data_IF_419679570596
#
_entry.id   IF_419679570596
#
_cell.length_a   1.000
_cell.length_b   1.000
_cell.length_c   1.000
_cell.angle_alpha   90.00
_cell.angle_beta   90.00
_cell.angle_gamma   90.00
#
_symmetry.space_group_name_H-M   'P 1'
#
loop_
_entity.id
_entity.type
_entity.pdbx_description
1 polymer ?
#
# COMPACT_ATOMS: atom_id res chain seq x y z
N UNK A 1 -9.95 -41.58 6.37
CA UNK A 1 -9.93 -41.39 5.14
C UNK A 1 -10.93 -39.92 4.48
N UNK A 2 -11.63 -39.31 5.73
CA UNK A 2 -12.10 -38.04 5.14
C UNK A 2 -11.13 -36.70 5.41
N UNK A 3 -10.62 -37.21 6.41
CA UNK A 3 -9.28 -35.65 6.47
C UNK A 3 -8.78 -35.59 5.03
N UNK A 4 -8.45 -36.16 3.85
CA UNK A 4 -7.59 -36.55 2.91
C UNK A 4 -8.31 -35.30 1.69
N UNK A 5 -9.95 -36.31 2.12
CA UNK A 5 -10.48 -35.01 1.06
C UNK A 5 -11.01 -33.32 1.13
N UNK A 6 -10.92 -33.14 2.84
CA UNK A 6 -11.14 -31.81 3.11
C UNK A 6 -10.04 -30.70 2.87
N UNK A 7 -8.69 -31.74 2.72
CA UNK A 7 -7.36 -30.94 2.20
C UNK A 7 -7.13 -30.99 1.06
N UNK A 8 -7.57 -31.67 -0.03
CA UNK A 8 -7.55 -31.27 -1.04
C UNK A 8 -8.41 -30.42 -1.52
N UNK A 9 -9.70 -30.44 -1.55
CA UNK A 9 -10.68 -29.80 -1.24
C UNK A 9 -10.04 -28.12 -1.29
N UNK A 10 -9.57 -27.82 0.06
CA UNK A 10 -9.09 -26.63 0.40
C UNK A 10 -7.43 -26.27 -0.28
N UNK A 11 -6.64 -27.08 -0.80
CA UNK A 11 -5.78 -26.27 -1.70
C UNK A 11 -5.99 -25.92 -2.94
N UNK A 12 -7.36 -26.65 -3.44
CA UNK A 12 -8.39 -25.72 -5.07
C UNK A 12 -8.98 -24.67 -4.38
N UNK A 13 -9.18 -24.19 -3.26
CA UNK A 13 -10.03 -23.05 -2.96
C UNK A 13 -8.71 -21.75 -3.16
N UNK A 14 -7.46 -22.50 -2.55
CA UNK A 14 -6.88 -21.48 -2.25
C UNK A 14 -6.23 -21.19 -3.70
N UNK A 15 -6.17 -22.23 -4.62
CA UNK A 15 -5.16 -21.92 -5.64
C UNK A 15 -6.40 -20.92 -6.60
N UNK A 16 -7.48 -21.00 -6.39
CA UNK A 16 -9.07 -20.04 -7.16
C UNK A 16 -9.05 -18.95 -6.15
N UNK A 17 -8.65 -18.63 -5.52
CA UNK A 17 -8.69 -17.17 -4.68
C UNK A 17 -7.05 -16.05 -4.85
N UNK A 18 -6.46 -16.42 -5.75
CA UNK A 18 -5.64 -15.91 -7.06
C UNK A 18 -6.54 -15.65 -8.37
N UNK A 19 -7.87 -15.50 -8.09
CA UNK A 19 -9.22 -15.23 -9.34
C UNK A 19 -8.62 -13.70 -9.09
N UNK A 20 -7.60 -13.12 -10.19
CA UNK A 20 -7.58 -11.74 -10.47
C UNK A 20 -9.08 -11.23 -10.61
N UNK A 21 -10.19 -10.67 -9.22
CA UNK A 21 -10.76 -10.46 -8.65
C UNK A 21 -10.56 -8.80 -10.12
N UNK A 22 -11.54 -8.88 -10.97
CA UNK A 22 -11.93 -8.18 -12.17
C UNK A 22 -11.17 -7.62 -13.55
N UNK A 23 -11.23 -9.38 -13.78
CA UNK A 23 -10.98 -9.19 -15.13
C UNK A 23 -12.44 -9.43 -15.99
N UNK A 24 -12.99 -8.52 -15.17
CA UNK A 24 -15.16 -8.36 -16.02
C UNK A 24 -14.88 -7.06 -16.62
N UNK A 25 -13.84 -6.52 -16.94
CA UNK A 25 -13.37 -5.42 -17.98
C UNK A 25 -14.58 -5.42 -18.93
N UNK A 26 -15.71 -4.63 -18.64
CA UNK A 26 -17.08 -4.07 -19.75
C UNK A 26 -15.84 -4.18 -21.35
N UNK A 27 -16.86 -4.75 -21.72
CA UNK A 27 -17.12 -4.45 -23.45
C UNK A 27 -17.41 -2.68 -23.26
N UNK A 28 -17.46 -1.99 -22.74
CA UNK A 28 -17.69 -0.35 -23.13
C UNK A 28 -17.57 0.38 -24.38
N UNK A 29 -18.23 0.04 -25.24
CA UNK A 29 -17.97 0.91 -26.19
C UNK A 29 -17.28 2.55 -26.42
N UNK A 30 -16.62 3.15 -27.24
CA UNK A 30 -16.20 4.28 -27.18
C UNK A 30 -17.03 5.09 -26.84
N UNK A 31 -16.46 6.33 -26.06
CA UNK A 31 -18.18 7.14 -25.40
C UNK A 31 -18.40 7.27 -24.47
N UNK A 32 -18.68 6.65 -22.92
CA UNK A 32 -18.85 6.50 -21.58
C UNK A 32 -18.50 7.84 -21.35
N UNK A 33 -19.22 8.53 -20.63
CA UNK A 33 -18.65 9.56 -20.10
C UNK A 33 -18.38 8.73 -18.12
N UNK A 34 -17.12 8.95 -17.70
CA UNK A 34 -17.02 8.79 -16.28
C UNK A 34 -16.89 9.74 -15.51
N UNK A 35 -17.06 9.29 -14.54
CA UNK A 35 -16.15 10.24 -13.25
C UNK A 35 -15.22 9.45 -12.50
N UNK A 36 -14.33 10.73 -12.24
CA UNK A 36 -12.88 10.02 -11.57
C UNK A 36 -13.28 10.57 -10.48
N UNK A 37 -13.73 9.57 -9.70
CA UNK A 37 -14.25 10.36 -8.07
C UNK A 37 -12.70 9.49 -7.32
N UNK A 38 -11.85 10.88 -6.66
CA UNK A 38 -10.71 11.21 -5.96
C UNK A 38 -11.33 10.18 -4.47
N UNK A 39 -11.73 9.29 -4.28
CA UNK A 39 -12.01 8.22 -3.25
C UNK A 39 -10.75 7.75 -2.84
N UNK A 40 -10.36 7.81 -1.41
CA UNK A 40 -8.85 6.94 -0.80
C UNK A 40 -8.69 5.68 -1.51
N UNK A 41 -9.63 5.42 -1.84
CA UNK A 41 -9.34 3.94 -2.81
C UNK A 41 -8.91 4.04 -4.05
N UNK A 42 -8.45 3.35 -4.34
CA UNK A 42 -7.99 2.63 -5.58
C UNK A 42 -9.59 2.96 -6.51
N UNK A 43 -8.90 3.56 -8.22
CA UNK A 43 -7.65 3.47 -8.77
C UNK A 43 -7.29 4.86 -8.45
N UNK A 44 -5.59 5.27 -8.55
CA UNK A 44 -5.42 6.49 -8.51
C UNK A 44 -5.21 7.25 -10.03
N UNK A 45 -5.15 8.51 -10.00
CA UNK A 45 -5.26 9.03 -11.63
C UNK A 45 -4.36 9.74 -11.61
N UNK A 46 -3.97 10.23 -12.59
CA UNK A 46 -2.42 10.73 -12.82
C UNK A 46 -3.30 11.72 -14.10
N UNK A 47 -3.10 13.22 -13.96
CA UNK A 47 -3.65 13.77 -14.98
C UNK A 47 -2.13 14.78 -15.56
N UNK A 48 -2.49 14.72 -17.25
CA UNK A 48 -1.85 15.46 -17.84
C UNK A 48 -1.28 15.75 -18.84
N UNK A 49 -1.20 16.35 -20.02
CA UNK A 49 -1.02 17.62 -21.18
C UNK A 49 0.26 17.04 -22.20
N UNK A 50 -0.38 16.80 -23.44
CA UNK A 50 0.62 16.89 -24.17
C UNK A 50 1.04 18.32 -25.18
N UNK A 51 1.90 18.69 -24.84
CA UNK A 51 2.37 20.00 -25.65
C UNK A 51 1.93 20.35 -26.81
N UNK A 52 1.98 19.71 -27.88
CA UNK A 52 1.66 19.31 -29.19
C UNK A 52 -0.10 19.69 -29.29
N UNK A 53 -0.82 19.28 -27.98
CA UNK A 53 -2.29 19.45 -27.85
C UNK A 53 -2.83 20.04 -26.87
N UNK A 54 -2.67 21.23 -26.20
CA UNK A 54 -2.89 21.77 -25.08
C UNK A 54 -4.22 22.11 -25.15
N UNK A 55 -4.76 21.86 -25.57
CA UNK A 55 -6.53 21.98 -25.55
C UNK A 55 -7.07 20.54 -24.64
N UNK A 56 -6.63 19.78 -24.98
CA UNK A 56 -6.49 18.48 -24.38
C UNK A 56 -5.72 17.82 -23.30
N UNK A 57 -7.13 17.35 -22.14
CA UNK A 57 -6.30 17.16 -20.80
C UNK A 57 -5.91 15.43 -20.96
N UNK A 58 -5.48 14.33 -20.72
CA UNK A 58 -5.41 13.35 -20.68
C UNK A 58 -5.14 12.86 -19.28
N UNK A 59 -5.38 11.20 -18.59
CA UNK A 59 -5.47 10.99 -17.49
C UNK A 59 -5.18 9.36 -17.85
N UNK A 60 -4.71 9.01 -16.94
CA UNK A 60 -4.15 7.56 -16.71
C UNK A 60 -4.47 6.95 -15.13
N UNK A 61 -5.41 6.06 -15.15
CA UNK A 61 -5.40 5.53 -13.77
C UNK A 61 -5.03 4.20 -13.95
N UNK A 62 -4.60 4.01 -12.79
CA UNK A 62 -3.93 3.42 -12.37
C UNK A 62 -4.33 2.47 -11.32
N UNK A 63 -4.56 0.58 -10.76
CA UNK A 63 -4.35 0.39 -9.72
C UNK A 63 -3.55 -0.28 -8.76
N UNK A 64 -1.99 0.14 -9.32
CA UNK A 64 -1.09 0.05 -9.07
C UNK A 64 -0.25 1.46 -8.03
N UNK A 65 0.02 1.68 -6.85
CA UNK A 65 -0.25 2.47 -6.33
C UNK A 65 0.61 3.01 -5.88
N UNK A 66 1.96 2.09 -5.43
CA UNK A 66 2.67 2.19 -4.89
C UNK A 66 4.53 2.70 -5.62
N UNK A 67 4.94 1.83 -6.38
CA UNK A 67 6.05 2.39 -7.27
C UNK A 67 5.44 2.56 -8.53
N UNK A 68 4.86 1.77 -9.30
CA UNK A 68 4.91 1.94 -10.59
C UNK A 68 3.53 3.22 -10.95
N UNK A 69 3.26 3.40 -10.13
CA UNK A 69 2.18 5.43 -10.40
C UNK A 69 3.80 6.19 -10.95
N UNK A 70 4.27 6.25 -9.80
CA UNK A 70 5.62 6.90 -10.25
C UNK A 70 6.74 6.71 -11.01
N UNK A 71 6.88 5.35 -11.63
CA UNK A 71 7.39 4.75 -12.71
C UNK A 71 7.02 5.73 -14.25
N UNK A 72 5.10 5.31 -13.77
CA UNK A 72 4.79 6.29 -15.20
C UNK A 72 4.56 7.61 -15.26
N UNK A 73 4.70 7.97 -14.09
CA UNK A 73 5.20 9.88 -14.12
C UNK A 73 6.60 9.92 -14.86
N UNK A 74 7.52 9.17 -14.14
CA UNK A 74 8.70 9.64 -14.52
C UNK A 74 8.89 9.08 -16.35
N UNK A 75 8.22 8.27 -16.63
CA UNK A 75 8.24 7.98 -18.61
C UNK A 75 7.42 8.74 -18.96
N UNK A 76 6.14 9.52 -18.29
CA UNK A 76 5.76 10.51 -19.26
C UNK A 76 6.44 11.51 -19.29
N UNK A 77 6.89 12.02 -17.94
CA UNK A 77 8.11 13.30 -17.92
C UNK A 77 9.20 13.28 -18.77
N UNK A 78 9.86 11.82 -19.47
CA UNK A 78 10.71 11.68 -20.12
C UNK A 78 10.72 11.70 -21.65
N UNK A 79 8.61 11.09 -21.89
CA UNK A 79 8.39 11.85 -23.18
C UNK A 79 7.74 13.38 -23.57
N UNK A 80 8.37 13.77 -22.87
CA UNK A 80 7.85 15.52 -22.55
C UNK A 80 5.99 16.34 -22.31
N UNK A 81 5.24 15.12 -22.13
CA UNK A 81 4.30 15.68 -21.06
C UNK A 81 4.04 16.15 -20.04
N UNK A 82 3.14 17.23 -19.72
CA UNK A 82 3.34 18.15 -19.04
C UNK A 82 2.45 17.98 -17.74
N UNK A 83 2.60 17.74 -16.48
CA UNK A 83 1.87 17.28 -15.50
C UNK A 83 0.44 18.15 -15.10
N UNK A 84 -0.52 17.83 -14.68
CA UNK A 84 -1.34 19.06 -14.55
C UNK A 84 -1.41 18.70 -13.02
N UNK A 85 -2.22 19.70 -12.32
CA UNK A 85 -2.77 19.58 -10.89
C UNK A 85 -4.05 18.66 -10.52
N UNK A 86 -4.23 17.70 -9.85
CA UNK A 86 -5.21 16.68 -10.13
C UNK A 86 -6.40 17.86 -9.49
N UNK A 87 -7.34 17.13 -9.81
CA UNK A 87 -8.59 18.03 -9.96
C UNK A 87 -9.43 17.72 -8.16
N UNK A 88 -9.30 19.25 -7.26
CA UNK A 88 -9.89 19.13 -5.99
C UNK A 88 -10.78 18.10 -6.20
N UNK A 89 -11.06 17.71 -4.80
CA UNK A 89 -11.93 16.78 -4.56
C UNK A 89 -13.45 17.45 -4.33
N UNK A 90 -13.51 18.54 -4.37
CA UNK A 90 -14.65 19.30 -4.24
C UNK A 90 -15.36 20.06 -5.36
N UNK A 91 -14.67 19.76 -6.47
CA UNK A 91 -15.19 20.55 -8.04
C UNK A 91 -15.20 19.04 -8.65
N UNK A 92 -16.46 19.07 -8.49
CA UNK A 92 -17.41 17.92 -9.21
C UNK A 92 -17.42 18.39 -10.78
N UNK A 93 -17.06 19.21 -11.27
CA UNK A 93 -17.33 19.96 -12.82
C UNK A 93 -15.64 19.21 -13.26
N UNK A 94 -15.14 18.98 -12.68
CA UNK A 94 -13.61 18.53 -13.33
C UNK A 94 -13.40 17.07 -13.43
N UNK A 95 -14.32 16.54 -11.94
CA UNK A 95 -14.30 14.94 -11.77
C UNK A 95 -14.95 14.29 -12.75
N UNK A 96 -15.78 14.60 -13.06
CA UNK A 96 -16.83 13.83 -13.95
C UNK A 96 -16.33 14.49 -15.58
N UNK A 97 -16.72 13.82 -16.85
CA UNK A 97 -17.02 14.62 -18.18
C UNK A 97 -15.02 13.87 -19.02
N UNK A 98 -15.03 12.43 -18.24
CA UNK A 98 -13.62 11.90 -18.99
C UNK A 98 -14.63 10.76 -19.66
N UNK A 99 -13.74 10.75 -21.10
CA UNK A 99 -13.89 9.75 -21.86
C UNK A 99 -12.71 8.69 -21.89
N UNK A 100 -13.16 7.71 -21.89
CA UNK A 100 -11.89 6.39 -21.87
C UNK A 100 -11.74 5.81 -23.86
N UNK A 101 -10.76 6.26 -23.52
CA UNK A 101 -10.08 6.16 -25.07
C UNK A 101 -9.99 4.67 -24.97
N UNK A 102 -8.73 4.40 -23.81
CA UNK A 102 -8.30 2.75 -24.27
C UNK A 102 -8.08 2.30 -22.76
N UNK A 103 -7.82 0.97 -22.42
CA UNK A 103 -7.95 -0.14 -21.29
C UNK A 103 -6.36 -0.26 -21.85
N UNK A 104 -5.59 -0.05 -20.98
CA UNK A 104 -3.93 -1.34 -21.26
C UNK A 104 -3.81 -2.33 -20.80
N UNK A 105 -3.82 -3.35 -21.14
CA UNK A 105 -3.42 -4.70 -20.57
C UNK A 105 -1.97 -5.53 -21.64
N UNK A 106 -1.69 -5.84 -20.60
CA UNK A 106 -0.22 -6.89 -21.25
C UNK A 106 0.12 -8.01 -20.03
N UNK A 107 0.29 -9.28 -21.19
CA UNK A 107 0.61 -10.51 -19.67
C UNK A 107 -0.43 -10.50 -18.92
N UNK A 108 -1.61 -10.68 -19.22
CA UNK A 108 -2.67 -10.37 -17.89
C UNK A 108 -2.47 -9.23 -16.95
N UNK A 109 -1.69 -8.35 -16.72
CA UNK A 109 -1.59 -7.32 -16.36
C UNK A 109 -2.39 -6.08 -16.89
N UNK A 110 -3.28 -5.41 -16.09
CA UNK A 110 -4.10 -3.85 -16.37
C UNK A 110 -3.11 -3.14 -16.08
N UNK A 111 -2.10 -2.56 -16.87
CA UNK A 111 -1.47 -1.20 -17.06
C UNK A 111 -1.72 -0.18 -16.08
N UNK A 112 -3.06 0.17 -17.23
CA UNK A 112 -3.70 1.63 -17.01
C UNK A 112 -4.68 1.83 -18.00
N UNK A 113 -5.93 2.44 -17.29
CA UNK A 113 -6.83 3.26 -18.04
C UNK A 113 -6.29 4.67 -18.67
N UNK A 114 -6.47 5.07 -19.96
CA UNK A 114 -6.69 5.97 -21.06
C UNK A 114 -7.72 6.50 -20.74
N UNK A 115 -7.42 7.98 -20.04
CA UNK A 115 -8.94 8.72 -20.95
C UNK A 115 -8.34 10.10 -20.98
N UNK A 116 -9.21 10.83 -21.30
CA UNK A 116 -9.43 12.15 -21.99
C UNK A 116 -10.46 13.32 -21.67
N UNK A 117 -10.61 14.24 -21.38
CA UNK A 117 -11.16 15.81 -21.23
C UNK A 117 -10.51 16.86 -22.31
N UNK A 118 -11.77 17.65 -23.12
CA UNK A 118 -11.49 18.60 -23.71
C UNK A 118 -11.36 19.46 -23.05
N UNK A 119 -10.71 20.63 -22.50
CA UNK A 119 -11.02 21.89 -22.01
C UNK A 119 -11.29 22.56 -22.75
N UNK A 120 -11.61 22.93 -23.99
CA UNK A 120 -11.81 23.88 -24.88
C UNK A 120 -13.36 24.22 -24.97
N UNK A 121 -14.03 23.30 -24.95
CA UNK A 121 -15.74 23.18 -25.05
C UNK A 121 -16.33 22.95 -23.91
N UNK A 122 -16.68 24.45 -23.07
CA UNK A 122 -17.16 24.90 -22.60
C UNK A 122 -18.73 24.83 -22.31
N UNK A 123 -19.51 24.10 -23.37
CA UNK A 123 -21.12 24.18 -23.30
C UNK A 123 -21.15 23.82 -25.22
N UNK A 124 -20.10 23.38 -25.88
CA UNK A 124 -20.45 22.79 -27.36
C UNK A 124 -20.28 21.39 -27.61
N UNK A 125 -21.16 21.15 -28.37
CA UNK A 125 -21.15 19.32 -28.11
C UNK A 125 -20.63 18.32 -29.08
N UNK A 126 -19.09 19.43 -29.80
CA UNK A 126 -18.30 18.88 -30.64
C UNK A 126 -17.10 19.00 -29.73
N UNK A 127 -17.01 17.29 -29.47
CA UNK A 127 -15.34 16.80 -28.19
C UNK A 127 -14.30 17.20 -29.19
N UNK A 128 -13.34 17.38 -28.99
CA UNK A 128 -11.82 16.79 -30.12
C UNK A 128 -11.31 16.04 -29.58
N UNK A 129 -11.57 15.00 -30.23
CA UNK A 129 -10.89 13.97 -30.39
C UNK A 129 -9.29 13.90 -30.34
N UNK A 130 -8.69 12.77 -29.60
CA UNK A 130 -7.23 13.11 -29.57
C UNK A 130 -6.52 12.70 -30.74
N UNK A 131 -5.32 13.19 -31.36
CA UNK A 131 -4.57 12.32 -32.09
C UNK A 131 -4.20 11.23 -31.77
N UNK A 132 -4.43 9.91 -33.11
CA UNK A 132 -3.90 8.67 -32.87
C UNK A 132 -1.92 8.60 -32.24
N UNK A 133 -1.55 9.99 -32.70
CA UNK A 133 -0.15 10.03 -32.15
C UNK A 133 0.05 9.83 -30.84
N UNK A 134 -0.79 10.57 -30.31
CA UNK A 134 -0.63 11.04 -28.84
C UNK A 134 -1.37 9.55 -28.23
N UNK A 135 -2.10 9.08 -28.49
CA UNK A 135 -3.08 8.11 -27.74
C UNK A 135 -1.83 7.16 -28.22
N UNK A 136 -1.09 6.51 -28.96
CA UNK A 136 -0.20 5.38 -29.44
C UNK A 136 1.24 5.76 -28.49
N UNK A 137 1.82 7.03 -28.14
CA UNK A 137 3.05 7.35 -27.20
C UNK A 137 2.48 6.98 -25.91
N UNK A 138 1.32 7.64 -25.07
CA UNK A 138 0.69 7.50 -24.48
C UNK A 138 0.83 5.49 -23.89
N UNK A 139 0.33 4.94 -24.71
CA UNK A 139 -0.21 3.51 -24.72
C UNK A 139 1.38 2.70 -25.03
N UNK A 140 1.90 2.90 -25.45
CA UNK A 140 3.91 2.63 -25.44
C UNK A 140 4.38 2.66 -24.78
N UNK A 141 4.16 4.11 -23.47
CA UNK A 141 4.95 4.17 -22.26
C UNK A 141 4.55 3.56 -21.20
N UNK A 142 2.79 2.74 -21.14
CA UNK A 142 2.11 2.30 -20.11
C UNK A 142 2.23 0.70 -20.65
N UNK A 143 2.35 0.06 -21.18
CA UNK A 143 3.43 -1.26 -22.14
C UNK A 143 5.04 -0.81 -21.53
N UNK A 144 5.88 0.11 -21.38
CA UNK A 144 7.06 -0.20 -21.14
C UNK A 144 7.46 -0.29 -20.07
N UNK A 145 6.50 -0.31 -19.47
CA UNK A 145 6.52 0.18 -17.78
C UNK A 145 5.80 -0.98 -17.13
N UNK A 146 6.51 -1.71 -16.14
CA UNK A 146 5.97 -3.45 -15.40
C UNK A 146 5.72 -2.86 -13.59
N UNK A 147 4.37 -3.16 -13.29
CA UNK A 147 4.49 -3.23 -11.70
C UNK A 147 4.84 -4.21 -10.90
N UNK A 148 6.72 -4.41 -11.32
CA UNK A 148 7.35 -5.71 -11.02
C UNK A 148 7.31 -5.39 -9.49
N UNK A 149 7.24 -4.22 -8.79
CA UNK A 149 7.10 -4.42 -7.20
C UNK A 149 6.23 -4.84 -6.47
N UNK A 150 5.01 -4.44 -6.94
CA UNK A 150 3.73 -4.45 -6.59
C UNK A 150 3.53 -6.01 -6.86
N UNK A 151 3.56 -6.57 -7.87
CA UNK A 151 3.15 -7.78 -7.93
C UNK A 151 4.50 -9.02 -7.10
N UNK A 152 5.33 -8.40 -6.94
CA UNK A 152 6.32 -9.10 -6.07
C UNK A 152 6.13 -9.06 -4.69
N UNK A 153 5.20 -8.17 -4.49
CA UNK A 153 4.63 -8.26 -2.72
C UNK A 153 3.52 -9.22 -2.60
N UNK A 154 2.88 -9.12 -3.54
CA UNK A 154 1.52 -10.05 -3.91
C UNK A 154 2.20 -11.36 -3.43
N UNK A 155 2.61 -11.76 -4.53
CA UNK A 155 3.42 -13.00 -4.29
C UNK A 155 3.90 -13.29 -2.87
N UNK A 156 5.20 -12.36 -2.95
CA UNK A 156 5.83 -13.16 -1.23
C UNK A 156 4.76 -12.90 -0.23
N UNK A 157 3.63 -11.72 -0.22
CA UNK A 157 2.82 -12.03 1.02
C UNK A 157 1.86 -13.37 0.66
N UNK A 158 1.19 -13.84 -0.13
CA UNK A 158 0.56 -14.50 -0.93
C UNK A 158 1.49 -16.10 -0.18
N UNK A 159 2.74 -16.14 -0.38
CA UNK A 159 3.61 -17.16 -0.12
C UNK A 159 3.70 -17.15 1.51
N UNK A 160 4.00 -16.71 1.68
CA UNK A 160 4.33 -16.25 3.80
C UNK A 160 2.52 -16.45 4.62
N UNK A 161 1.52 -16.00 3.71
CA UNK A 161 0.12 -16.67 3.98
C UNK A 161 -0.04 -18.12 4.24
N UNK A 162 0.21 -18.79 2.73
CA UNK A 162 0.33 -20.13 2.29
C UNK A 162 0.94 -20.91 4.03
N UNK A 163 2.29 -20.54 4.15
CA UNK A 163 2.82 -20.94 5.60
C UNK A 163 2.59 -21.00 6.49
N UNK A 164 1.72 -19.61 7.08
CA UNK A 164 1.20 -19.78 7.90
C UNK A 164 0.06 -20.02 8.28
N UNK A 165 -0.70 -20.28 6.92
CA UNK A 165 -2.11 -21.33 7.09
C UNK A 165 -1.56 -22.59 7.59
N UNK A 166 -0.17 -23.40 6.90
CA UNK A 166 -0.02 -24.83 6.96
C UNK A 166 0.84 -24.60 8.24
N UNK A 167 1.55 -23.48 9.04
CA UNK A 167 1.75 -23.92 10.38
C UNK A 167 0.80 -23.80 11.44
N UNK A 168 0.32 -23.01 11.06
CA UNK A 168 -1.75 -23.24 12.20
C UNK A 168 -2.22 -24.70 12.09
N UNK A 169 -2.20 -24.95 10.73
CA UNK A 169 -2.72 -26.48 10.92
C UNK A 169 -1.89 -27.52 11.41
N UNK A 170 -0.37 -27.66 10.93
CA UNK A 170 0.30 -27.92 12.00
C UNK A 170 0.42 -28.23 13.26
N UNK A 171 0.23 -27.04 13.98
CA UNK A 171 0.19 -26.57 15.21
C UNK A 171 -1.37 -27.17 15.71
N UNK A 172 -2.22 -27.02 14.92
CA UNK A 172 -3.63 -27.44 15.52
C UNK A 172 -3.28 -29.22 15.34
N UNK A 173 -3.22 -30.15 14.53
CA UNK A 173 -2.68 -31.46 14.66
C UNK A 173 -2.07 -31.70 15.98
N UNK A 174 -0.86 -31.09 16.00
CA UNK A 174 -0.40 -31.76 17.50
C UNK A 174 -0.74 -31.44 18.56
N UNK A 175 -1.12 -30.47 18.98
CA UNK A 175 -1.89 -30.06 20.05
C UNK A 175 -3.67 -30.66 20.00
N UNK A 176 -4.15 -31.30 19.12
CA UNK A 176 -5.26 -31.87 19.52
C UNK A 176 -4.55 -33.30 19.73
N UNK A 177 -3.24 -33.74 19.18
CA UNK A 177 -3.18 -35.30 19.21
C UNK A 177 -2.49 -35.22 20.90
N UNK A 178 -1.70 -34.25 21.51
CA UNK A 178 -1.63 -34.01 22.91
C UNK A 178 -2.76 -34.34 23.47
N UNK A 179 -4.02 -33.65 23.65
CA UNK A 179 -4.80 -33.45 24.03
C UNK A 179 -5.66 -34.76 23.96
N UNK A 180 -5.51 -35.94 22.96
CA UNK A 180 -6.05 -37.38 23.05
C UNK A 180 -4.88 -38.06 24.41
N UNK A 181 -4.06 -37.56 23.94
CA UNK A 181 -2.93 -38.02 25.03
C UNK A 181 -3.11 -37.92 26.37
N UNK A 182 -3.72 -36.84 26.76
CA UNK A 182 -3.56 -36.45 28.22
C UNK A 182 -4.99 -37.09 28.52
N UNK A 183 -5.71 -37.38 27.64
CA UNK A 183 -7.29 -37.63 28.08
C UNK A 183 -7.06 -39.21 27.90
N UNK A 184 -5.78 -39.83 27.48
CA UNK A 184 -6.04 -41.50 27.18
C UNK A 184 -5.27 -41.99 28.47
N UNK A 185 -4.10 -41.13 28.83
CA UNK A 185 -3.41 -41.16 30.26
C UNK A 185 -4.28 -40.77 31.40
N UNK A 186 -5.27 -39.51 31.58
CA UNK A 186 -6.08 -39.77 32.78
C UNK A 186 -7.22 -40.76 32.96
N UNK A 187 -7.66 -41.15 31.40
CA UNK A 187 -8.42 -42.83 31.76
C UNK A 187 -7.54 -44.13 32.47
N UNK A 188 -6.34 -43.85 31.91
CA UNK A 188 -5.49 -45.05 32.36
C UNK A 188 -5.14 -45.11 33.81
N UNK A 189 -5.14 -43.63 34.22
CA UNK A 189 -5.06 -43.55 35.97
C UNK A 189 -5.87 -43.76 36.66
N UNK A 190 -6.94 -43.97 36.27
CA UNK A 190 -8.61 -44.52 37.24
C UNK A 190 -9.01 -43.23 37.25
N UNK A 191 -8.68 -41.92 36.75
CA UNK A 191 -8.99 -40.48 37.20
C UNK A 191 -10.51 -39.98 36.76
N UNK A 192 -10.92 -41.21 35.98
CA UNK A 192 -12.30 -41.02 35.31
C UNK A 192 -13.42 -41.42 36.44
N UNK A 193 -13.87 -40.43 36.84
CA UNK A 193 -15.07 -40.58 38.32
C UNK A 193 -14.65 -38.93 39.31
N UNK A 194 -13.70 -38.37 39.20
CA UNK A 194 -13.66 -37.04 40.11
C UNK A 194 -14.86 -35.91 39.17
N UNK A 195 -15.84 -36.32 39.22
CA UNK A 195 -17.09 -35.13 38.60
C UNK A 195 -16.80 -34.28 39.99
N UNK A 196 -16.35 -33.27 38.73
CA UNK A 196 -16.21 -31.92 39.72
C UNK A 196 -17.76 -31.61 40.24
N UNK A 197 -18.12 -31.63 41.31
CA UNK A 197 -19.12 -31.12 41.88
C UNK A 197 -18.90 -29.99 41.57
N UNK A 198 -19.51 -28.87 40.91
CA UNK A 198 -19.36 -27.84 40.73
C UNK A 198 -20.09 -27.56 42.18
N UNK A 199 -19.57 -26.88 42.56
CA UNK A 199 -19.66 -25.75 43.83
C UNK A 199 -21.05 -25.32 43.08
N UNK A 200 -21.97 -25.33 42.82
CA UNK A 200 -23.08 -24.76 43.14
C UNK A 200 -23.24 -23.77 44.42
N UNK A 201 -23.10 -22.74 44.42
CA UNK A 201 -22.75 -21.68 45.84
C UNK A 201 -23.96 -21.66 45.90
N UNK A 202 -24.60 -22.22 46.26
CA UNK A 202 -26.34 -22.12 47.38
C UNK A 202 -26.11 -20.80 47.76
N UNK A 203 -26.99 -20.18 46.94
CA UNK A 203 -26.99 -18.83 47.30
C UNK A 203 -28.26 -18.38 48.41
N UNK A 204 -27.84 -18.82 49.25
CA UNK A 204 -28.50 -18.32 50.58
C UNK A 204 -28.76 -17.04 50.47
N UNK A 205 -29.84 -16.61 50.30
CA UNK A 205 -30.61 -15.12 50.62
C UNK A 205 -30.68 -15.57 52.98
N UNK A 206 -29.47 -15.07 53.47
CA UNK A 206 -29.80 -14.85 54.51
C UNK A 206 -28.08 -14.64 55.22
N UNK A 207 -28.27 -13.47 55.72
CA UNK A 207 -27.38 -12.64 56.86
C UNK A 207 -26.16 -12.76 56.49
N UNK A 208 -25.90 -10.98 56.55
CA UNK A 208 -24.09 -10.86 56.89
C UNK A 208 -23.68 -11.23 58.26
N UNK A 209 -22.97 -12.45 58.30
CA UNK A 209 -22.36 -12.65 59.20
C UNK A 209 -20.75 -12.03 58.83
N UNK A 210 -20.18 -11.36 59.29
CA UNK A 210 -18.37 -11.20 59.30
C UNK A 210 -17.66 -12.35 59.80
N UNK A 211 -17.48 -13.22 58.92
CA UNK A 211 -16.75 -14.20 59.35
C UNK A 211 -15.29 -13.91 58.98
N UNK A 212 -14.01 -13.94 59.88
CA UNK A 212 -12.91 -13.52 59.48
C UNK A 212 -11.87 -14.50 58.09
N UNK A 213 -12.03 -13.75 57.32
CA UNK A 213 -10.71 -14.72 56.09
C UNK A 213 -9.55 -14.90 56.89
N UNK A 214 -9.71 -16.10 57.16
CA UNK A 214 -8.56 -17.09 57.75
C UNK A 214 -7.88 -17.63 56.35
N UNK A 215 -6.94 -16.52 56.14
CA UNK A 215 -5.87 -16.89 55.17
C UNK A 215 -4.92 -18.01 55.07
N UNK A 216 -5.11 -18.94 54.97
CA UNK A 216 -3.64 -20.24 55.25
C UNK A 216 -2.28 -19.67 55.12
N UNK A 217 -1.93 -19.34 56.22
CA UNK A 217 -0.14 -19.21 55.93
C UNK A 217 0.38 -19.97 55.20
N UNK A 218 1.08 -19.41 54.07
CA UNK A 218 1.83 -20.57 53.21
C UNK A 218 3.02 -20.59 54.29
N UNK A 219 3.54 -22.14 54.60
CA UNK A 219 4.25 -22.19 55.26
C UNK A 219 5.64 -22.47 54.14
N UNK A 220 6.69 -21.62 54.62
CA UNK A 220 7.71 -20.91 54.48
C UNK A 220 8.87 -22.23 54.78
N UNK A 221 8.54 -23.54 53.68
CA UNK A 221 9.89 -24.27 53.78
C UNK A 221 9.64 -25.65 52.87
N UNK A 222 11.13 -25.53 51.61
CA UNK A 222 11.23 -25.88 50.73
C UNK A 222 10.41 -26.28 49.42
N UNK A 223 10.70 -25.79 48.08
CA UNK A 223 12.16 -26.08 47.68
C UNK A 223 12.47 -25.36 46.25
N UNK A 224 13.71 -24.93 46.55
CA UNK A 224 14.46 -24.50 45.23
C UNK A 224 14.59 -25.26 44.31
N UNK A 225 13.97 -25.71 43.33
CA UNK A 225 14.27 -26.81 42.23
C UNK A 225 14.42 -25.39 41.39
N UNK A 226 15.99 -25.74 40.72
CA UNK A 226 16.43 -24.58 40.11
C UNK A 226 15.81 -24.52 38.43
N UNK A 227 15.05 -23.08 37.87
CA UNK A 227 14.94 -22.85 37.03
C UNK A 227 16.44 -22.41 36.25
N UNK A 228 16.97 -23.60 35.99
CA UNK A 228 17.80 -23.22 34.30
C UNK A 228 17.86 -22.11 33.36
N UNK A 229 17.55 -21.04 33.74
CA UNK A 229 17.57 -20.24 32.36
C UNK A 229 18.76 -20.22 31.83
N UNK A 230 19.09 -20.65 30.36
CA UNK A 230 20.23 -20.07 29.98
C UNK A 230 20.99 -18.76 30.17
N UNK A 231 21.72 -19.03 30.26
CA UNK A 231 22.81 -17.44 30.63
C UNK A 231 22.86 -17.47 28.82
N UNK A 232 22.39 -16.08 28.57
CA UNK A 232 22.76 -15.81 27.17
C UNK A 232 24.25 -15.21 27.12
N UNK A 233 24.82 -15.66 25.90
CA UNK A 233 26.45 -15.05 26.01
C UNK A 233 26.97 -13.55 25.82
N UNK A 234 27.78 -13.24 26.82
CA UNK A 234 28.26 -12.23 26.87
C UNK A 234 28.63 -11.52 25.84
N UNK A 235 28.20 -11.04 24.86
CA UNK A 235 28.59 -10.31 23.21
C UNK A 235 29.67 -9.45 24.43
N UNK A 236 31.35 -10.02 24.31
CA UNK A 236 32.54 -8.81 24.31
C UNK A 236 32.10 -7.85 22.93
N UNK A 237 32.84 -6.72 23.13
CA UNK A 237 32.33 -5.79 22.55
C UNK A 237 33.81 -5.91 21.46
N UNK A 238 33.99 -6.45 20.50
CA UNK A 238 34.65 -6.01 19.32
C UNK A 238 35.13 -5.05 18.82
N UNK A 239 36.25 -4.57 19.09
CA UNK A 239 36.89 -3.13 18.38
C UNK A 239 36.63 -3.06 16.73
N UNK A 240 36.16 -2.27 16.09
CA UNK A 240 35.83 -2.00 15.05
C UNK A 240 36.91 -1.50 14.58
N UNK A 241 38.02 -2.47 13.99
CA UNK A 241 38.97 -2.30 13.05
C UNK A 241 37.87 -1.22 11.25
N UNK A 242 38.78 0.12 11.50
CA UNK A 242 38.42 0.70 10.57
C UNK A 242 39.08 0.14 9.58
N UNK A 243 38.19 0.30 8.14
CA UNK A 243 38.67 0.00 6.61
C UNK A 243 39.60 1.23 5.85
N UNK A 244 40.84 1.59 5.96
CA UNK A 244 41.45 1.88 5.35
C UNK A 244 40.90 2.22 4.02
N UNK A 245 40.07 3.00 3.30
CA UNK A 245 40.09 3.40 2.11
C UNK A 245 41.46 3.47 1.08
N UNK A 246 41.37 2.74 0.09
CA UNK A 246 42.31 3.30 -0.98
C UNK A 246 41.96 4.13 -1.83
N UNK A 247 42.50 5.49 -1.95
CA UNK A 247 42.26 6.29 -2.97
C UNK A 247 42.88 5.77 -4.23
N UNK A 248 41.63 5.72 -5.27
CA UNK A 248 42.09 5.72 -6.70
C UNK A 248 41.63 7.46 -7.11
N UNK A 249 42.50 7.81 -7.88
CA UNK A 249 42.85 9.20 -8.67
C UNK A 249 41.40 9.84 -9.78
N UNK A 250 41.25 10.54 -9.94
CA UNK A 250 40.18 11.97 -10.66
C UNK A 250 40.98 11.38 -11.79
N UNK A 251 39.78 11.51 -12.83
CA UNK A 251 39.55 11.95 -14.03
C UNK A 251 38.52 12.76 -13.91
N UNK A 252 38.64 14.35 -13.96
CA UNK A 252 37.49 15.01 -14.22
C UNK A 252 37.65 15.98 -15.38
N UNK A 253 36.73 15.21 -16.51
CA UNK A 253 37.01 15.99 -17.48
C UNK A 253 35.51 16.83 -17.53
N UNK A 254 36.57 18.23 -17.61
CA UNK A 254 35.55 19.49 -17.53
C UNK A 254 34.80 19.60 -19.05
N UNK A 255 33.70 19.63 -18.79
CA UNK A 255 32.68 20.01 -19.71
C UNK A 255 32.02 21.40 -19.45
N UNK A 256 31.66 22.47 -20.35
CA UNK A 256 31.59 23.54 -20.31
C UNK A 256 30.16 23.84 -20.06
N UNK A 257 29.92 24.68 -18.75
CA UNK A 257 28.69 24.66 -18.36
C UNK A 257 27.91 25.98 -19.47
N UNK A 258 26.80 25.72 -20.60
CA UNK A 258 26.03 26.80 -20.76
C UNK A 258 25.19 27.53 -19.66
N UNK A 259 25.55 28.78 -19.55
CA UNK A 259 24.87 29.47 -18.63
C UNK A 259 23.34 29.93 -19.08
N UNK A 260 22.41 29.78 -18.67
CA UNK A 260 21.31 30.35 -18.47
C UNK A 260 20.59 30.46 -17.18
N UNK A 261 19.99 31.85 -17.31
CA UNK A 261 19.36 32.59 -16.57
C UNK A 261 17.87 32.35 -16.26
N UNK A 262 17.48 31.81 -15.09
CA UNK A 262 15.86 32.40 -14.84
C UNK A 262 15.69 31.53 -13.48
N UNK A 263 15.70 32.34 -12.46
CA UNK A 263 15.41 31.42 -10.94
C UNK A 263 13.71 31.49 -11.06
N UNK A 264 13.03 30.52 -11.52
CA UNK A 264 11.86 30.47 -10.99
C UNK A 264 11.43 29.64 -9.92
N UNK A 265 10.79 30.98 -8.92
CA UNK A 265 10.33 30.55 -7.56
C UNK A 265 8.91 30.58 -7.74
N UNK A 266 8.90 29.01 -6.47
CA UNK A 266 7.66 28.65 -6.70
C UNK A 266 6.86 29.27 -5.53
N UNK A 267 5.92 29.89 -5.55
CA UNK A 267 5.10 30.03 -4.54
C UNK A 267 4.02 28.89 -3.65
N UNK A 268 4.66 28.56 -2.72
CA UNK A 268 3.53 27.83 -2.01
C UNK A 268 3.06 28.48 -0.26
N UNK A 269 1.50 28.92 -0.26
CA UNK A 269 0.58 29.19 0.23
C UNK A 269 1.66 29.99 1.48
N UNK A 270 1.17 31.03 1.85
CA UNK A 270 1.00 32.09 2.19
C UNK A 270 1.45 32.76 3.59
N UNK A 271 2.40 31.83 3.97
CA UNK A 271 3.48 32.64 5.42
C UNK A 271 4.92 32.29 5.22
N UNK A 272 5.31 33.54 5.18
CA UNK A 272 6.42 33.52 5.23
C UNK A 272 7.23 33.73 6.72
N UNK A 273 8.09 33.09 6.55
CA UNK A 273 9.41 32.74 7.86
C UNK A 273 10.83 32.91 6.92
N UNK A 274 11.39 34.42 7.35
CA UNK A 274 12.43 34.08 6.62
C UNK A 274 13.51 33.87 7.34
N UNK A 275 14.62 32.81 7.41
CA UNK A 275 15.37 32.48 8.26
C UNK A 275 16.66 33.07 8.15
N UNK A 276 16.99 34.05 7.47
CA UNK A 276 18.18 34.92 7.25
C UNK A 276 17.52 36.29 7.63
N UNK A 277 17.45 37.31 8.56
CA UNK A 277 17.37 38.49 8.67
C UNK A 277 17.90 39.60 8.22
N UNK A 278 17.54 39.73 6.74
CA UNK A 278 17.29 41.04 6.12
C UNK A 278 16.55 41.70 6.03
N UNK A 279 16.61 42.67 5.81
CA UNK A 279 15.53 43.87 5.22
C UNK A 279 14.30 43.06 4.17
N UNK A 280 13.76 43.45 4.46
CA UNK A 280 12.41 43.39 3.26
C UNK A 280 11.93 44.42 2.81
N UNK A 281 12.22 44.87 1.70
CA UNK A 281 11.28 46.10 1.10
C UNK A 281 10.22 45.21 0.31
N UNK A 282 9.21 46.15 0.94
CA UNK A 282 7.78 45.51 0.04
C UNK A 282 7.91 46.98 -0.70
N UNK A 283 7.36 46.41 -2.38
CA UNK A 283 7.20 46.92 -3.62
C UNK A 283 5.58 46.66 -3.45
N UNK A 284 4.59 47.72 -3.50
CA UNK A 284 3.27 47.93 -3.89
C UNK A 284 3.10 48.03 -4.96
N UNK A 285 2.63 47.15 -5.80
CA UNK A 285 2.12 46.53 -6.98
C UNK A 285 1.13 47.00 -7.65
N UNK A 286 0.74 48.53 -7.87
CA UNK A 286 -0.30 48.90 -8.44
C UNK A 286 -0.58 49.26 -9.67
N UNK A 287 -1.52 48.82 -10.39
CA UNK A 287 -1.47 49.76 -11.64
C UNK A 287 -1.03 49.81 -12.96
N UNK A 288 -1.28 48.92 -14.37
CA UNK A 288 -0.63 49.28 -15.34
C UNK A 288 -2.12 48.93 -16.30
N UNK A 289 -2.81 50.14 -16.35
CA UNK A 289 -3.65 50.67 -18.23
C UNK A 289 -2.95 51.48 -18.21
N UNK A 290 -2.75 50.56 -19.71
CA UNK A 290 -2.47 51.67 -21.13
C UNK A 290 -2.54 51.10 -22.33
N UNK A 291 -3.41 50.76 -23.42
CA UNK A 291 -3.51 51.89 -23.88
C UNK A 291 -2.70 52.24 -25.06
N UNK A 292 -2.33 51.55 -26.19
CA UNK A 292 -2.59 51.74 -27.61
C UNK A 292 -2.30 50.24 -28.81
#
# INVERSE_FOLDING_TARGET
MHTLQLLTALSLIVSSSVSFGAVLGNLAGPGRLQCQSLSSSTPKYLYFTDPAEPGLVFSVGTEWVLNYYYDVISALRQDGFIFQASPGRFDKSKICGWFVLHDVTADLVHRGKITYRDMSTNDTTMYKLPSAGAVRRINTILLSVYPSLEILYICTFSFMLGFMLLGLSWWYILTKRDQERMAAENKAAGIEGVELDTFVGEKDNGTASTGACLVPRPDSSSIYSQSGYPLLPRYEAGSRATPTSPSHGFHVASREIPLLSESEVIVWDGSFVSSTGGPVIALNQKEWELVS
#
